data_IF_076920784838
#
_entry.id   IF_076920784838
#
_cell.length_a   1.000
_cell.length_b   1.000
_cell.length_c   1.000
_cell.angle_alpha   90.00
_cell.angle_beta   90.00
_cell.angle_gamma   90.00
#
_symmetry.space_group_name_H-M   'P 1'
#
loop_
_entity.id
_entity.type
_entity.pdbx_description
1 polymer ?
#
# COMPACT_ATOMS: atom_id res chain seq x y z
N UNK A 1 8.24 21.36 -29.31
CA UNK A 1 7.84 22.24 -27.81
C UNK A 1 6.76 21.66 -27.00
N UNK A 2 5.87 20.72 -27.64
CA UNK A 2 4.97 20.14 -26.94
C UNK A 2 5.48 19.37 -25.78
N UNK A 3 6.22 19.04 -26.28
CA UNK A 3 6.99 17.79 -25.06
C UNK A 3 7.37 18.17 -23.71
N UNK A 4 7.84 19.18 -24.01
CA UNK A 4 8.48 19.96 -22.83
C UNK A 4 7.70 20.78 -21.74
N UNK A 5 6.51 21.00 -22.61
CA UNK A 5 5.19 21.76 -21.92
C UNK A 5 4.59 20.58 -20.86
N UNK A 6 4.68 19.30 -21.62
CA UNK A 6 4.04 18.56 -20.67
C UNK A 6 4.88 17.95 -19.67
N UNK A 7 6.14 17.41 -19.88
CA UNK A 7 7.13 16.97 -18.79
C UNK A 7 6.93 18.10 -17.74
N UNK A 8 6.96 19.29 -17.92
CA UNK A 8 6.87 20.85 -16.85
C UNK A 8 5.34 20.45 -16.31
N UNK A 9 4.24 20.45 -16.62
CA UNK A 9 3.69 19.87 -16.14
C UNK A 9 3.19 18.98 -15.21
N UNK A 10 3.34 17.56 -15.70
CA UNK A 10 3.38 16.73 -15.21
C UNK A 10 4.14 16.69 -13.94
N UNK A 11 5.50 17.05 -14.06
CA UNK A 11 6.24 17.43 -12.68
C UNK A 11 5.57 18.33 -11.82
N UNK A 12 5.05 19.71 -11.76
CA UNK A 12 4.21 20.38 -11.32
C UNK A 12 3.37 19.55 -10.67
N UNK A 13 2.26 18.98 -11.05
CA UNK A 13 1.06 17.93 -10.50
C UNK A 13 1.84 17.22 -9.75
N UNK A 14 2.95 15.92 -10.18
CA UNK A 14 3.90 15.79 -9.21
C UNK A 14 3.84 16.23 -7.80
N UNK A 15 4.65 17.23 -8.12
CA UNK A 15 4.88 17.41 -6.41
C UNK A 15 4.08 18.48 -5.75
N UNK A 16 2.74 19.15 -6.64
CA UNK A 16 1.71 19.14 -5.54
C UNK A 16 0.78 17.75 -4.86
N UNK A 17 1.08 16.63 -5.58
CA UNK A 17 0.50 15.32 -4.56
C UNK A 17 1.64 15.30 -3.35
N UNK A 18 2.87 15.69 -3.56
CA UNK A 18 3.65 15.05 -2.87
C UNK A 18 3.50 16.12 -1.61
N UNK A 19 3.71 17.52 -1.90
CA UNK A 19 3.70 18.17 -0.68
C UNK A 19 2.04 18.03 -0.04
N UNK A 20 1.05 18.11 -0.27
CA UNK A 20 -0.40 17.69 -0.11
C UNK A 20 -0.30 16.46 0.84
N UNK A 21 0.15 15.63 0.06
CA UNK A 21 0.24 14.14 1.43
C UNK A 21 1.18 14.50 2.26
N UNK A 22 2.00 15.09 2.73
CA UNK A 22 2.80 15.42 3.73
C UNK A 22 2.04 16.45 4.53
N UNK A 23 1.41 17.84 4.50
CA UNK A 23 0.73 18.30 4.45
C UNK A 23 -0.51 17.69 5.37
N UNK A 24 -1.42 16.82 4.67
CA UNK A 24 -2.52 16.28 5.07
C UNK A 24 -2.07 15.29 6.19
N UNK A 25 -1.09 14.11 6.08
CA UNK A 25 -0.13 13.51 7.09
C UNK A 25 -0.04 14.13 8.15
N UNK A 26 0.90 15.45 7.96
CA UNK A 26 1.33 16.14 9.90
C UNK A 26 0.50 16.61 10.29
N UNK A 27 -0.73 17.28 9.24
CA UNK A 27 -1.54 18.80 10.28
C UNK A 27 -3.30 17.61 10.36
N UNK A 28 -3.17 16.65 9.32
CA UNK A 28 -4.58 16.03 9.54
C UNK A 28 -5.00 17.11 8.60
N UNK A 29 -5.93 16.22 7.41
CA UNK A 29 -6.62 16.68 6.19
C UNK A 29 -7.55 17.66 6.33
N UNK A 30 -8.37 17.47 7.11
CA UNK A 30 -9.50 18.54 7.34
C UNK A 30 -9.04 19.84 8.01
N UNK A 31 -7.75 19.75 8.70
CA UNK A 31 -7.14 21.24 9.19
C UNK A 31 -6.84 22.08 8.09
N UNK A 32 -5.90 21.11 7.05
CA UNK A 32 -5.09 21.62 5.66
C UNK A 32 -5.82 22.62 5.04
N UNK A 33 -5.84 24.30 4.62
CA UNK A 33 -6.36 24.55 3.75
C UNK A 33 -6.07 24.87 2.45
N UNK A 34 -6.51 25.47 1.54
CA UNK A 34 -6.28 25.88 0.57
C UNK A 34 -4.65 26.77 0.22
N UNK A 35 -5.10 27.81 1.15
CA UNK A 35 -3.50 28.51 1.48
C UNK A 35 -2.81 27.60 1.81
N UNK A 36 -2.15 27.08 2.71
CA UNK A 36 -1.21 25.88 3.08
C UNK A 36 -0.88 25.45 2.09
N UNK A 37 -1.18 24.48 1.30
CA UNK A 37 -1.42 23.80 0.33
C UNK A 37 -0.57 25.02 -0.52
N UNK A 38 -1.21 25.80 -1.38
CA UNK A 38 -0.65 26.31 -1.81
C UNK A 38 0.90 26.89 -1.67
N UNK A 39 0.82 27.67 -0.36
CA UNK A 39 2.18 27.84 0.36
C UNK A 39 3.21 26.96 0.53
N UNK A 40 2.67 25.62 1.09
CA UNK A 40 3.43 24.26 0.56
C UNK A 40 3.96 23.93 -0.99
N UNK A 41 3.38 24.23 -1.90
CA UNK A 41 3.93 23.82 -3.02
C UNK A 41 4.22 24.97 -3.98
N UNK A 42 5.23 26.43 -3.06
CA UNK A 42 5.38 27.58 -3.28
C UNK A 42 4.30 28.25 -4.83
N UNK A 43 3.51 28.18 -5.05
CA UNK A 43 2.53 28.31 -5.97
C UNK A 43 1.51 29.50 -5.09
N UNK A 44 0.94 30.32 -6.32
CA UNK A 44 -0.20 30.91 -5.52
C UNK A 44 -1.57 29.74 -5.83
N UNK A 45 -2.31 30.86 -5.07
CA UNK A 45 -3.86 29.63 -5.23
C UNK A 45 -4.46 29.83 -6.42
N UNK A 46 -4.17 30.56 -7.40
CA UNK A 46 -4.71 30.45 -8.86
C UNK A 46 -3.69 29.29 -9.27
N UNK A 47 -2.49 29.00 -9.24
CA UNK A 47 -1.99 28.45 -9.86
C UNK A 47 -2.32 26.70 -9.46
N UNK A 48 -2.97 26.69 -8.34
CA UNK A 48 -2.67 25.66 -7.88
C UNK A 48 -4.44 25.04 -8.10
N UNK A 49 -5.45 26.04 -8.40
CA UNK A 49 -6.57 25.85 -8.80
C UNK A 49 -6.31 25.44 -10.30
N UNK A 50 -5.29 25.75 -11.29
CA UNK A 50 -4.94 25.21 -12.55
C UNK A 50 -5.02 23.70 -12.61
N UNK A 51 -4.58 22.95 -11.14
CA UNK A 51 -4.06 21.83 -11.62
C UNK A 51 -5.08 20.84 -10.80
N UNK A 52 -5.97 21.18 -9.59
CA UNK A 52 -6.92 21.03 -9.29
C UNK A 52 -8.14 21.43 -8.54
N UNK A 53 -9.46 21.19 -9.07
CA UNK A 53 -10.55 22.19 -8.76
C UNK A 53 -11.01 22.29 -7.01
N UNK A 54 -10.33 21.48 -6.47
CA UNK A 54 -10.57 21.49 -5.09
C UNK A 54 -9.76 20.44 -4.11
N UNK A 55 -9.37 20.77 -2.79
CA UNK A 55 -8.52 19.76 -2.30
C UNK A 55 -9.09 18.38 -1.68
N UNK A 56 -10.36 18.00 -1.98
CA UNK A 56 -10.90 16.67 -2.27
C UNK A 56 -10.29 16.49 -3.37
N UNK A 57 -10.35 16.78 -4.28
CA UNK A 57 -9.91 16.45 -5.76
C UNK A 57 -7.86 15.62 -5.99
N UNK A 58 -7.39 16.83 -5.11
CA UNK A 58 -6.30 16.12 -4.76
C UNK A 58 -5.75 14.85 -3.52
N UNK A 59 -6.96 15.01 -2.34
CA UNK A 59 -6.66 13.48 -1.78
C UNK A 59 -7.08 12.42 -2.47
N UNK A 60 -8.26 12.69 -3.29
CA UNK A 60 -8.54 11.39 -4.48
C UNK A 60 -7.62 11.10 -5.07
N UNK A 61 -6.92 12.07 -5.94
CA UNK A 61 -5.52 11.78 -6.80
C UNK A 61 -4.62 11.13 -6.03
N UNK A 62 -4.50 11.40 -4.55
CA UNK A 62 -2.94 10.66 -3.70
C UNK A 62 -3.36 9.40 -3.69
N UNK A 63 -4.58 9.58 -3.38
CA UNK A 63 -5.42 7.85 -2.81
C UNK A 63 -5.89 6.92 -4.25
N UNK A 64 -6.17 7.45 -5.29
CA UNK A 64 -5.52 6.98 -6.54
C UNK A 64 -4.63 6.02 -7.01
N UNK A 65 -3.54 7.16 -6.99
CA UNK A 65 -2.71 6.74 -7.77
C UNK A 65 -1.54 5.81 -6.29
N UNK A 66 -1.72 6.02 -5.61
CA UNK A 66 -1.15 4.75 -4.43
C UNK A 66 -1.81 3.60 -4.54
N UNK A 67 -3.07 3.44 -5.02
CA UNK A 67 -3.50 1.83 -5.04
C UNK A 67 -3.56 1.32 -6.20
N UNK A 68 -3.45 2.27 -7.25
CA UNK A 68 -3.15 1.58 -8.68
C UNK A 68 -1.65 1.48 -8.46
N UNK A 69 -0.54 2.07 -7.88
CA UNK A 69 1.20 1.74 -7.66
C UNK A 69 0.70 0.42 -6.78
N UNK A 70 -0.07 0.11 -5.74
CA UNK A 70 -0.12 -0.89 -4.91
C UNK A 70 -0.26 -2.22 -6.16
N UNK A 71 -1.53 -1.92 -6.68
CA UNK A 71 -2.08 -2.98 -7.67
C UNK A 71 -0.92 -3.53 -8.91
N UNK A 72 -0.39 -2.32 -9.32
CA UNK A 72 0.69 -2.54 -10.20
C UNK A 72 2.08 -3.37 -9.95
N UNK A 73 2.44 -2.87 -8.46
CA UNK A 73 3.61 -3.85 -7.88
C UNK A 73 3.20 -5.22 -7.50
N UNK A 74 2.01 -5.11 -7.13
CA UNK A 74 1.49 -6.72 -6.57
C UNK A 74 1.28 -7.83 -8.01
N UNK A 75 0.75 -7.17 -9.03
CA UNK A 75 0.66 -7.84 -10.03
C UNK A 75 2.17 -8.08 -11.23
N UNK A 76 2.98 -6.98 -10.91
CA UNK A 76 4.40 -7.50 -11.71
C UNK A 76 4.98 -8.33 -10.43
N UNK A 77 4.74 -8.38 -9.43
CA UNK A 77 5.72 -9.37 -8.46
C UNK A 77 5.04 -10.67 -8.77
N UNK A 78 3.75 -11.31 -9.22
CA UNK A 78 3.07 -12.14 -8.75
C UNK A 78 3.72 -12.86 -10.57
N UNK A 79 3.44 -11.70 -11.59
CA UNK A 79 3.81 -12.00 -13.10
C UNK A 79 5.41 -12.99 -12.84
N UNK A 80 5.68 -12.87 -12.34
CA UNK A 80 7.40 -13.36 -12.53
C UNK A 80 7.71 -14.16 -11.52
N UNK A 81 6.39 -15.17 -11.08
CA UNK A 81 6.18 -16.17 -10.36
C UNK A 81 5.74 -17.24 -10.97
N UNK A 82 6.00 -18.71 -10.73
CA UNK A 82 5.36 -19.90 -11.31
C UNK A 82 4.85 -20.13 -10.28
N UNK A 83 4.90 -20.74 -9.00
CA UNK A 83 4.32 -21.35 -8.05
C UNK A 83 3.39 -20.36 -7.21
N UNK A 84 2.43 -21.06 -6.79
CA UNK A 84 1.53 -19.92 -5.99
C UNK A 84 2.30 -19.61 -4.57
N UNK A 85 2.65 -20.43 -3.88
CA UNK A 85 3.30 -20.00 -2.92
C UNK A 85 4.20 -18.73 -3.36
N UNK A 86 5.41 -18.77 -4.54
CA UNK A 86 6.12 -17.42 -4.26
C UNK A 86 5.17 -16.41 -5.01
N UNK A 87 4.46 -16.43 -5.64
CA UNK A 87 3.15 -15.59 -5.85
C UNK A 87 2.83 -15.21 -4.57
N UNK A 88 1.88 -15.50 -3.83
CA UNK A 88 1.53 -15.13 -2.32
C UNK A 88 2.96 -14.25 -1.97
N UNK A 89 3.56 -15.00 -1.64
CA UNK A 89 5.02 -14.39 -0.89
C UNK A 89 5.40 -13.26 -2.00
N UNK A 90 5.48 -12.66 -2.67
CA UNK A 90 5.71 -11.63 -3.91
C UNK A 90 4.76 -10.49 -3.46
N UNK A 91 3.38 -10.80 -3.49
CA UNK A 91 2.28 -9.68 -3.03
C UNK A 91 2.29 -9.50 -2.09
N UNK A 92 2.60 -10.45 -0.97
CA UNK A 92 2.75 -9.56 0.45
C UNK A 92 3.73 -8.44 0.55
N UNK A 93 4.97 -9.11 -0.46
CA UNK A 93 6.38 -8.47 0.26
C UNK A 93 6.05 -7.05 -0.44
N UNK A 94 5.15 -6.69 -1.76
CA UNK A 94 4.95 -5.86 -2.56
C UNK A 94 3.62 -4.80 -2.30
N UNK A 95 3.26 -5.32 -1.21
CA UNK A 95 2.38 -4.49 0.04
C UNK A 95 3.09 -3.74 1.17
N UNK A 96 4.09 -4.84 1.33
CA UNK A 96 4.65 -3.84 2.97
C UNK A 96 5.73 -3.03 1.76
N UNK A 97 6.24 -3.66 1.32
CA UNK A 97 7.29 -2.67 0.57
C UNK A 97 6.60 -0.98 -0.11
N UNK A 98 5.28 -1.08 -0.36
CA UNK A 98 4.95 0.14 -0.86
C UNK A 98 4.62 0.67 0.43
N UNK A 99 3.71 -0.08 1.46
CA UNK A 99 3.58 0.83 2.71
C UNK A 99 4.43 1.33 3.67
N UNK A 100 5.76 0.71 3.28
CA UNK A 100 7.10 1.33 3.95
C UNK A 100 7.41 2.66 3.32
N UNK A 101 7.66 2.53 1.84
CA UNK A 101 7.87 3.35 0.90
C UNK A 101 6.99 4.51 0.98
N UNK A 102 5.54 4.58 1.34
CA UNK A 102 4.89 5.31 1.40
C UNK A 102 3.84 5.58 2.07
N UNK A 103 4.51 5.91 3.79
CA UNK A 103 4.00 5.82 4.77
C UNK A 103 2.46 6.68 5.25
N UNK A 104 2.82 8.19 4.95
CA UNK A 104 1.64 8.74 4.34
C UNK A 104 0.72 9.34 3.51
N UNK A 105 0.80 7.75 2.32
CA UNK A 105 -0.35 7.76 1.51
C UNK A 105 -0.92 6.84 2.05
N UNK A 106 -0.36 5.61 3.39
CA UNK A 106 -1.26 4.53 3.60
C UNK A 106 -2.04 4.91 4.92
N UNK A 107 -1.23 6.20 5.66
CA UNK A 107 -2.27 6.64 6.50
C UNK A 107 -3.39 7.18 5.68
N UNK A 108 -3.24 7.91 5.08
CA UNK A 108 -4.48 8.82 4.27
C UNK A 108 -5.14 8.57 4.13
N UNK A 109 -5.02 6.59 3.23
CA UNK A 109 -6.26 5.88 2.74
C UNK A 109 -7.35 5.39 3.86
N UNK A 110 -6.35 4.57 4.93
CA UNK A 110 -6.92 4.29 6.59
C UNK A 110 -7.85 5.30 6.87
N UNK A 111 -7.12 6.25 6.78
CA UNK A 111 -8.34 7.29 8.07
C UNK A 111 -9.12 8.84 6.88
N UNK A 112 -8.60 8.90 5.97
CA UNK A 112 -9.12 10.36 5.29
C UNK A 112 -10.28 9.80 4.28
N UNK A 113 -10.19 8.54 3.74
CA UNK A 113 -11.34 8.10 2.35
C UNK A 113 -12.39 8.83 2.78
N UNK A 114 -13.25 8.83 4.12
CA UNK A 114 -14.34 9.10 4.22
C UNK A 114 -14.39 10.50 4.01
N UNK A 115 -13.56 11.61 3.75
CA UNK A 115 -13.95 12.99 3.44
C UNK A 115 -13.92 13.09 1.78
N UNK A 116 -13.91 12.13 0.96
CA UNK A 116 -14.19 11.95 -0.25
C UNK A 116 -15.84 11.91 -0.82
N UNK A 117 -16.11 12.35 -1.48
CA UNK A 117 -17.54 11.99 -2.63
C UNK A 117 -17.98 10.15 -2.11
N UNK A 118 -18.87 9.87 -2.28
CA UNK A 118 -19.38 8.50 -2.59
C UNK A 118 -18.63 7.94 -3.50
N UNK A 119 -18.85 8.85 -4.63
CA UNK A 119 -18.41 8.26 -6.11
C UNK A 119 -17.03 8.15 -6.14
N UNK A 120 -16.39 9.09 -5.80
CA UNK A 120 -14.57 8.81 -5.24
C UNK A 120 -14.39 7.52 -4.68
N UNK A 121 -15.24 7.52 -3.26
CA UNK A 121 -14.74 6.05 -2.18
C UNK A 121 -15.26 5.19 -2.66
N UNK A 122 -16.49 5.36 -3.66
CA UNK A 122 -16.63 3.70 -4.30
C UNK A 122 -15.85 3.38 -5.50
N UNK A 123 -14.87 4.62 -5.99
CA UNK A 123 -13.94 3.77 -7.20
C UNK A 123 -12.60 3.98 -6.52
N UNK A 124 -12.29 4.39 -5.31
CA UNK A 124 -11.07 3.64 -4.60
C UNK A 124 -11.16 2.23 -3.99
N UNK A 125 -12.68 2.07 -3.32
CA UNK A 125 -12.87 0.65 -2.88
C UNK A 125 -13.04 -0.21 -3.59
N UNK A 126 -13.17 -0.03 -5.04
CA UNK A 126 -13.09 -0.87 -6.26
C UNK A 126 -11.59 -1.45 -6.53
N UNK A 127 -10.77 -0.40 -6.45
CA UNK A 127 -9.42 -0.68 -6.57
C UNK A 127 -9.24 -1.96 -5.45
N UNK A 128 -9.29 -1.44 -4.56
CA UNK A 128 -9.13 -2.32 -3.18
C UNK A 128 -9.33 -3.53 -2.90
N UNK A 129 -10.65 -3.58 -3.68
CA UNK A 129 -11.35 -4.96 -3.58
C UNK A 129 -10.62 -5.74 -4.93
N UNK A 130 -9.51 -5.30 -5.83
CA UNK A 130 -9.12 -6.21 -7.02
C UNK A 130 -8.00 -6.75 -6.11
N UNK A 131 -7.10 -6.14 -5.53
CA UNK A 131 -5.94 -6.49 -4.37
C UNK A 131 -6.73 -6.98 -3.71
N UNK A 132 -7.67 -7.19 -2.34
CA UNK A 132 -8.08 -8.36 -1.72
C UNK A 132 -8.39 -9.67 -2.67
N UNK A 133 -8.79 -9.54 -3.98
CA UNK A 133 -9.52 -11.10 -4.85
C UNK A 133 -8.07 -11.67 -5.09
N UNK A 134 -7.40 -10.52 -5.64
CA UNK A 134 -5.96 -11.21 -5.68
C UNK A 134 -5.38 -12.04 -4.75
N UNK A 135 -4.55 -11.79 -3.93
CA UNK A 135 -4.63 -12.40 -2.30
C UNK A 135 -5.53 -13.19 -1.94
N UNK A 136 -6.91 -13.28 -2.19
CA UNK A 136 -7.83 -14.74 -1.52
C UNK A 136 -8.01 -15.80 -2.29
N UNK A 137 -7.73 -15.15 -3.82
CA UNK A 137 -7.74 -16.27 -4.67
C UNK A 137 -6.21 -17.16 -4.57
N UNK A 138 -5.02 -16.04 -4.49
CA UNK A 138 -3.61 -17.52 -4.22
C UNK A 138 -3.86 -18.30 -3.07
N UNK A 139 -4.45 -17.67 -1.66
CA UNK A 139 -4.85 -18.02 -0.68
C UNK A 139 -5.61 -19.35 -0.57
N UNK A 140 -6.64 -19.37 -1.67
CA UNK A 140 -7.72 -20.56 -1.65
C UNK A 140 -6.65 -21.65 -2.77
N UNK A 141 -6.02 -21.18 -3.69
CA UNK A 141 -5.04 -22.17 -4.20
C UNK A 141 -4.17 -22.68 -3.41
N UNK A 142 -3.88 -22.25 -1.95
CA UNK A 142 -2.78 -22.28 -1.13
C UNK A 142 -3.60 -24.08 -0.19
N UNK A 143 -4.66 -23.48 -0.13
CA UNK A 143 -5.45 -24.71 0.93
C UNK A 143 -5.30 -25.76 0.63
N UNK A 144 -4.32 -26.53 0.34
CA UNK A 144 -4.72 -27.64 0.18
C UNK A 144 -5.53 -28.77 1.23
N UNK A 145 -5.90 -28.36 2.48
CA UNK A 145 -6.09 -28.97 3.22
C UNK A 145 -7.86 -28.98 3.21
N UNK A 146 -8.41 -27.44 2.05
CA UNK A 146 -9.72 -27.16 1.93
C UNK A 146 -10.09 -26.19 3.13
N UNK A 147 -9.91 -25.62 4.19
CA UNK A 147 -10.15 -25.04 5.36
C UNK A 147 -10.58 -23.98 4.72
N UNK A 148 -10.03 -23.09 4.22
CA UNK A 148 -10.17 -22.07 3.28
C UNK A 148 -11.73 -21.97 2.05
N UNK A 149 -12.75 -22.39 2.45
CA UNK A 149 -14.12 -22.37 1.51
C UNK A 149 -14.33 -21.40 1.07
N UNK A 150 -14.96 -21.12 -0.60
CA UNK A 150 -15.33 -20.06 -0.90
C UNK A 150 -16.11 -18.96 -0.23
N UNK A 151 -16.67 -19.33 1.09
CA UNK A 151 -17.62 -18.31 1.90
C UNK A 151 -16.68 -18.04 2.56
N UNK A 152 -15.61 -18.32 3.22
CA UNK A 152 -14.74 -18.01 4.29
C UNK A 152 -13.24 -17.22 3.49
N UNK A 153 -13.19 -17.55 2.43
CA UNK A 153 -11.71 -16.69 1.64
C UNK A 153 -11.47 -15.29 1.78
N UNK A 154 -12.55 -14.36 1.59
CA UNK A 154 -12.59 -13.15 1.66
C UNK A 154 -12.29 -12.72 3.44
N UNK A 155 -12.96 -13.77 4.20
CA UNK A 155 -12.63 -13.23 5.71
C UNK A 155 -11.12 -14.01 5.85
N UNK A 156 -10.37 -14.73 5.57
CA UNK A 156 -8.91 -15.15 6.00
C UNK A 156 -8.06 -14.24 5.29
N UNK A 157 -8.51 -13.52 3.93
CA UNK A 157 -7.76 -12.06 3.13
C UNK A 157 -7.98 -11.00 3.62
N UNK A 158 -9.17 -10.68 4.78
CA UNK A 158 -9.41 -9.48 5.39
C UNK A 158 -8.58 -9.97 6.56
N UNK A 159 -8.32 -10.85 7.74
CA UNK A 159 -7.29 -11.14 8.58
C UNK A 159 -5.74 -11.02 8.72
N UNK A 160 -5.63 -11.43 7.08
CA UNK A 160 -4.17 -10.80 6.91
C UNK A 160 -4.14 -8.97 6.39
N UNK A 161 -4.78 -8.93 5.37
CA UNK A 161 -4.89 -7.41 5.45
C UNK A 161 -5.05 -6.61 6.74
N UNK A 162 -6.14 -7.08 7.82
CA UNK A 162 -6.31 -6.41 9.26
C UNK A 162 -4.30 -6.68 9.51
N UNK A 163 -3.77 -7.26 9.23
CA UNK A 163 -2.03 -7.56 10.34
C UNK A 163 -1.53 -6.47 9.55
N UNK A 164 -1.62 -6.43 8.26
CA UNK A 164 -0.57 -5.83 7.42
C UNK A 164 -1.38 -4.21 7.52
N UNK A 165 -2.65 -3.86 7.55
CA UNK A 165 -2.72 -2.14 7.68
C UNK A 165 -2.51 -1.40 8.81
N UNK A 166 -3.12 -2.56 9.76
CA UNK A 166 -2.62 -2.32 11.63
C UNK A 166 -1.22 -1.69 11.58
N UNK A 167 -0.18 -2.74 10.53
CA UNK A 167 1.36 -2.18 11.30
C UNK A 167 1.65 -0.80 11.26
N UNK A 168 1.33 0.25 10.50
CA UNK A 168 1.42 1.52 10.21
C UNK A 168 1.41 2.50 11.46
N UNK A 169 1.06 1.91 12.92
CA UNK A 169 0.36 1.70 14.31
C UNK A 169 1.78 2.03 14.94
N UNK A 170 2.76 0.60 14.44
CA UNK A 170 4.18 -0.12 15.69
C UNK A 170 5.29 -0.31 15.00
N UNK A 171 5.28 -0.77 13.46
CA UNK A 171 6.14 -1.35 12.61
C UNK A 171 6.54 -0.04 12.83
N UNK A 172 8.37 -0.01 12.77
CA UNK A 172 8.87 1.15 12.36
C UNK A 172 9.96 0.58 11.17
N UNK A 173 10.06 0.52 9.65
CA UNK A 173 10.76 -0.46 8.35
C UNK A 173 12.19 0.16 8.82
N UNK A 174 12.85 1.22 9.46
CA UNK A 174 14.01 1.53 9.48
C UNK A 174 14.48 0.95 10.96
N UNK A 175 13.63 0.03 11.57
CA UNK A 175 14.31 -0.69 12.84
C UNK A 175 15.00 -2.01 12.52
N UNK A 176 15.06 -2.76 13.56
CA UNK A 176 15.92 -4.10 13.33
C UNK A 176 15.71 -5.04 12.64
N UNK A 177 14.22 -4.82 12.33
CA UNK A 177 13.41 -5.80 11.28
C UNK A 177 12.82 -5.16 10.11
N UNK A 178 14.10 -5.28 8.69
CA UNK A 178 13.80 -4.51 7.54
C UNK A 178 12.55 -5.05 7.12
N UNK A 179 11.61 -4.35 6.20
CA UNK A 179 10.24 -4.62 5.16
C UNK A 179 10.41 -6.04 4.47
N UNK A 180 10.92 -6.51 3.66
CA UNK A 180 11.02 -8.21 3.43
C UNK A 180 11.38 -8.75 4.65
N UNK A 181 12.23 -8.83 5.50
CA UNK A 181 11.51 -10.09 6.58
C UNK A 181 10.72 -9.81 7.60
N UNK A 182 9.84 -8.46 7.99
CA UNK A 182 8.59 -8.28 8.02
C UNK A 182 7.32 -8.92 7.51
N UNK A 183 7.65 -8.94 5.76
CA UNK A 183 6.73 -9.69 5.14
C UNK A 183 7.15 -11.01 5.12
N UNK A 184 7.96 -11.70 4.90
CA UNK A 184 8.57 -13.08 5.06
C UNK A 184 7.89 -13.86 6.51
N UNK A 185 7.76 -12.72 7.50
CA UNK A 185 7.16 -13.26 8.93
C UNK A 185 5.51 -13.29 8.75
N UNK A 186 5.06 -12.15 8.66
CA UNK A 186 3.48 -12.43 8.21
C UNK A 186 3.20 -13.24 7.88
N UNK A 187 3.73 -13.67 6.41
CA UNK A 187 3.62 -15.01 5.68
C UNK A 187 3.52 -16.58 6.09
N UNK A 188 4.81 -16.61 6.71
CA UNK A 188 5.01 -17.44 7.85
C UNK A 188 4.09 -17.68 8.84
N UNK A 189 3.58 -16.64 9.85
CA UNK A 189 2.86 -16.89 10.37
C UNK A 189 1.68 -16.71 9.91
N UNK A 190 1.03 -16.32 8.83
CA UNK A 190 -0.39 -16.76 8.21
C UNK A 190 -0.49 -17.90 7.62
N UNK A 191 0.41 -18.46 6.96
CA UNK A 191 0.34 -20.24 6.35
C UNK A 191 0.74 -21.36 7.47
N UNK A 192 1.52 -20.95 8.03
CA UNK A 192 2.28 -22.05 8.89
C UNK A 192 1.71 -21.77 10.64
N UNK A 193 1.39 -20.36 10.78
CA UNK A 193 1.12 -20.26 12.74
C UNK A 193 2.75 -20.22 13.55
N UNK A 194 2.83 -19.82 14.46
CA UNK A 194 3.66 -20.42 15.36
C UNK A 194 4.11 -21.17 15.78
N UNK A 195 3.36 -22.41 16.06
CA UNK A 195 3.52 -23.58 16.34
C UNK A 195 4.40 -24.69 14.88
N UNK A 196 4.02 -24.13 13.96
CA UNK A 196 4.12 -24.79 12.77
C UNK A 196 5.75 -24.59 12.09
N UNK A 197 6.06 -23.80 12.52
CA UNK A 197 7.63 -23.03 12.15
C UNK A 197 8.83 -24.48 12.99
N UNK A 198 8.99 -25.41 12.01
CA UNK A 198 10.03 -25.77 12.01
C UNK A 198 11.42 -24.86 12.52
N UNK A 199 11.84 -24.39 12.99
CA UNK A 199 12.73 -23.38 13.43
C UNK A 199 13.69 -23.35 12.06
N UNK A 200 14.56 -22.69 11.87
CA UNK A 200 15.91 -22.86 10.44
C UNK A 200 16.65 -24.02 11.49
N UNK A 201 17.25 -24.78 10.70
CA UNK A 201 18.31 -25.92 11.05
C UNK A 201 19.45 -24.60 11.69
N UNK A 202 20.03 -24.31 12.97
CA UNK A 202 20.77 -23.78 12.51
C UNK A 202 22.29 -24.47 11.66
N UNK A 203 22.79 -23.77 11.42
CA UNK A 203 24.16 -24.25 9.80
C UNK A 203 25.08 -24.36 11.55
N UNK A 204 25.44 -25.42 12.09
CA UNK A 204 26.34 -25.76 12.97
C UNK A 204 27.44 -25.96 11.65
N UNK A 205 28.39 -24.64 12.11
CA UNK A 205 29.63 -24.31 11.65
C UNK A 205 30.59 -25.53 12.05
N UNK A 206 31.24 -25.67 10.69
CA UNK A 206 32.10 -26.73 11.11
C UNK A 206 33.22 -26.25 11.63
N UNK A 207 33.15 -26.93 12.75
CA UNK A 207 34.80 -26.87 13.60
C UNK A 207 35.78 -27.27 12.93
N UNK A 208 36.99 -26.63 12.39
CA UNK A 208 37.99 -26.92 11.71
C UNK A 208 38.80 -27.40 12.66
N UNK A 209 39.70 -28.77 12.94
CA UNK A 209 40.52 -28.99 13.30
C UNK A 209 41.54 -28.66 12.93
#
# INVERSE_FOLDING_TARGET
>A
MARTRSENYDGIHQGILDAACDLFASQGYMRASIADLADACKLSRGALYHYFDSKEAILFAILDEHVRQMIADVEAGIAKRTSTLDQFRAAIHAIVDLNARSPQEQRLILNDLTFLSEADQQTIKSLERRIVDLVSTLLLQLDDQGKIVKRTKKVYAMMLFGTLNFSHTWYDPKGGIGPAEFADMVVDQFLYGIAGHAAPRAVRGATKS
#
